data_IF_814324534320
#
_entry.id   IF_814324534320
#
_cell.length_a   1.000
_cell.length_b   1.000
_cell.length_c   1.000
_cell.angle_alpha   90.00
_cell.angle_beta   90.00
_cell.angle_gamma   90.00
#
_symmetry.space_group_name_H-M   'P 1'
#
loop_
_entity.id
_entity.type
_entity.pdbx_description
1 polymer ?
#
# COMPACT_ATOMS: atom_id res chain seq x y z
N UNK A 1 36.62 30.30 -47.19
CA UNK A 1 36.07 31.09 -46.09
C UNK A 1 34.71 30.74 -46.75
N UNK A 2 33.61 29.35 -46.23
CA UNK A 2 32.72 29.24 -46.92
C UNK A 2 31.58 30.24 -46.32
N UNK A 3 30.99 30.77 -47.45
CA UNK A 3 29.80 31.85 -47.01
C UNK A 3 28.54 30.57 -47.39
N UNK A 4 27.83 30.50 -46.04
CA UNK A 4 26.67 29.31 -45.99
C UNK A 4 25.27 30.91 -46.07
N UNK A 5 25.10 30.97 -46.86
CA UNK A 5 23.53 31.69 -46.72
C UNK A 5 22.23 30.60 -46.38
N UNK A 6 22.11 30.75 -45.43
CA UNK A 6 20.36 30.19 -45.11
C UNK A 6 19.16 31.20 -45.18
N UNK A 7 18.30 30.57 -45.75
CA UNK A 7 17.07 31.74 -45.80
C UNK A 7 16.16 31.42 -44.85
N UNK A 8 16.00 32.73 -44.12
CA UNK A 8 14.74 32.35 -42.94
C UNK A 8 13.63 32.32 -43.99
N UNK A 9 12.23 32.04 -43.40
CA UNK A 9 11.01 32.26 -44.01
C UNK A 9 10.24 32.69 -42.58
N UNK A 10 9.80 33.59 -42.62
CA UNK A 10 9.14 34.40 -41.68
C UNK A 10 7.19 33.59 -41.69
N UNK A 11 7.02 32.74 -40.99
CA UNK A 11 5.52 32.40 -40.81
C UNK A 11 4.54 33.21 -39.91
N UNK A 12 4.25 34.20 -40.56
CA UNK A 12 2.81 35.10 -40.34
C UNK A 12 1.60 34.02 -40.28
N UNK A 13 1.59 33.72 -38.63
CA UNK A 13 0.29 33.33 -38.31
C UNK A 13 -1.21 34.53 -38.36
N UNK A 14 -2.12 34.17 -39.39
CA UNK A 14 -3.11 35.03 -38.74
C UNK A 14 -3.89 34.74 -37.62
N UNK A 15 -4.55 35.96 -37.25
CA UNK A 15 -5.63 36.69 -36.06
C UNK A 15 -6.50 35.45 -36.58
N UNK A 16 -7.02 34.83 -34.97
CA UNK A 16 -8.19 34.44 -35.36
C UNK A 16 -9.01 35.15 -34.30
N UNK A 17 -10.24 35.79 -35.02
CA UNK A 17 -11.11 37.03 -34.50
C UNK A 17 -11.63 36.40 -33.04
N UNK A 18 -11.55 36.67 -32.28
CA UNK A 18 -12.35 36.37 -31.08
C UNK A 18 -13.63 36.73 -31.05
N UNK A 19 -14.81 36.00 -31.59
CA UNK A 19 -15.92 36.39 -32.30
C UNK A 19 -16.92 35.81 -30.85
N UNK A 20 -17.58 37.41 -30.22
CA UNK A 20 -18.04 37.71 -28.83
C UNK A 20 -19.33 37.33 -28.99
N UNK A 21 -19.91 36.44 -27.83
CA UNK A 21 -21.11 37.11 -27.49
C UNK A 21 -22.47 36.15 -27.95
N UNK A 22 -23.59 35.18 -28.04
CA UNK A 22 -24.70 35.19 -27.88
C UNK A 22 -25.44 34.40 -26.85
N UNK A 23 -25.77 35.33 -25.68
CA UNK A 23 -26.20 34.68 -24.39
C UNK A 23 -27.49 35.43 -24.98
N UNK A 24 -28.51 34.48 -25.80
CA UNK A 24 -29.86 35.02 -26.22
C UNK A 24 -30.24 34.55 -24.66
N UNK A 25 -31.05 35.23 -23.84
CA UNK A 25 -32.01 35.15 -23.02
C UNK A 25 -33.46 33.55 -23.09
N UNK A 26 -32.61 32.68 -22.63
CA UNK A 26 -33.71 31.48 -22.69
C UNK A 26 -34.51 31.13 -21.51
N UNK A 27 -36.11 31.94 -21.91
CA UNK A 27 -36.73 32.09 -20.43
C UNK A 27 -36.84 30.89 -20.02
N UNK A 28 -36.09 30.53 -18.26
CA UNK A 28 -35.76 29.50 -17.96
C UNK A 28 -37.46 29.20 -17.34
N UNK A 29 -37.91 27.73 -17.13
CA UNK A 29 -39.37 27.49 -17.38
C UNK A 29 -39.53 27.14 -15.46
N UNK A 30 -40.85 27.68 -15.28
CA UNK A 30 -41.12 28.04 -13.73
C UNK A 30 -41.14 26.54 -13.63
N UNK A 31 -39.68 26.15 -12.29
CA UNK A 31 -39.66 24.37 -12.74
C UNK A 31 -40.72 24.25 -11.03
N UNK A 32 -41.33 23.13 -11.38
CA UNK A 32 -42.28 22.84 -9.98
C UNK A 32 -41.45 22.47 -8.89
N UNK A 33 -41.94 22.70 -8.10
CA UNK A 33 -41.15 22.02 -6.76
C UNK A 33 -40.53 20.58 -7.21
N UNK A 34 -41.25 19.59 -7.59
CA UNK A 34 -41.09 18.14 -8.02
C UNK A 34 -39.87 18.51 -8.91
N UNK A 35 -39.20 19.14 -9.45
CA UNK A 35 -38.37 18.85 -10.23
C UNK A 35 -37.03 19.17 -9.37
N UNK A 36 -37.11 20.35 -8.48
CA UNK A 36 -35.88 20.42 -7.66
C UNK A 36 -36.16 19.52 -6.16
N UNK A 37 -37.13 18.98 -6.11
CA UNK A 37 -36.85 17.64 -5.03
C UNK A 37 -36.12 16.31 -6.33
N UNK A 38 -36.51 16.38 -7.46
CA UNK A 38 -36.08 14.89 -8.26
C UNK A 38 -34.78 15.14 -8.37
N UNK A 39 -34.20 16.61 -8.33
CA UNK A 39 -32.97 16.92 -9.06
C UNK A 39 -31.75 17.06 -7.08
N UNK A 40 -32.44 17.29 -6.16
CA UNK A 40 -32.23 16.92 -4.67
C UNK A 40 -32.27 15.27 -4.61
N UNK A 41 -32.91 14.61 -5.05
CA UNK A 41 -32.50 13.40 -4.72
C UNK A 41 -31.65 12.56 -5.34
N UNK A 42 -31.62 13.00 -6.76
CA UNK A 42 -29.94 12.46 -7.76
C UNK A 42 -29.17 12.89 -7.50
N UNK A 43 -28.93 14.26 -6.79
CA UNK A 43 -27.66 14.95 -6.07
C UNK A 43 -27.39 14.84 -4.84
N UNK A 44 -28.20 14.56 -3.73
CA UNK A 44 -27.89 13.93 -2.45
C UNK A 44 -28.03 12.34 -2.27
N UNK A 45 -27.14 12.17 -3.21
CA UNK A 45 -26.40 11.03 -2.50
C UNK A 45 -25.57 11.55 -1.22
N UNK A 46 -25.96 12.25 -0.26
CA UNK A 46 -25.39 12.69 1.31
C UNK A 46 -26.05 11.75 2.33
N UNK A 47 -25.51 10.18 1.88
CA UNK A 47 -25.50 9.28 2.94
C UNK A 47 -24.79 10.16 4.34
N UNK A 48 -25.41 11.15 4.97
CA UNK A 48 -26.00 10.90 6.22
C UNK A 48 -26.04 9.67 6.76
N UNK A 49 -25.28 9.20 7.09
CA UNK A 49 -25.12 7.62 8.12
C UNK A 49 -23.55 6.77 8.54
N UNK A 50 -22.95 7.97 9.72
CA UNK A 50 -21.74 7.17 10.16
C UNK A 50 -21.16 6.43 9.32
N UNK A 51 -20.07 7.16 8.57
CA UNK A 51 -18.71 6.97 8.36
C UNK A 51 -17.94 7.18 10.26
N UNK A 52 -18.25 5.52 10.59
CA UNK A 52 -17.31 5.25 11.73
C UNK A 52 -15.70 6.20 11.07
N UNK A 53 -15.40 6.82 11.98
CA UNK A 53 -13.66 7.26 11.76
C UNK A 53 -13.20 5.95 11.85
N UNK A 54 -12.86 5.22 11.28
CA UNK A 54 -11.90 4.38 11.06
C UNK A 54 -10.85 5.47 10.25
N UNK A 55 -10.05 5.99 11.49
CA UNK A 55 -8.59 6.86 11.61
C UNK A 55 -7.91 5.30 12.21
N UNK A 56 -8.66 4.20 11.56
CA UNK A 56 -7.64 3.54 11.44
C UNK A 56 -6.64 3.82 9.67
N UNK A 57 -5.75 4.47 10.36
CA UNK A 57 -4.17 4.10 9.72
C UNK A 57 -4.07 2.98 10.80
N UNK A 58 -5.08 2.18 9.62
CA UNK A 58 -4.36 0.22 9.72
C UNK A 58 -2.95 0.14 10.40
N UNK A 59 -2.66 -0.33 11.47
CA UNK A 59 -1.23 -0.61 11.49
C UNK A 59 -0.60 -1.56 10.06
N UNK A 60 -1.40 -2.01 9.27
CA UNK A 60 -1.06 -2.44 7.88
C UNK A 60 -0.29 -1.60 7.18
N UNK A 61 -1.95 -0.27 7.05
CA UNK A 61 -1.74 1.04 6.16
C UNK A 61 -0.38 1.60 6.75
N UNK A 62 -0.05 1.93 7.59
CA UNK A 62 1.49 2.35 8.83
C UNK A 62 2.56 1.35 8.20
N UNK A 63 2.86 0.37 8.13
CA UNK A 63 3.74 -0.22 7.87
C UNK A 63 3.97 -0.50 6.31
N UNK A 64 2.81 -0.42 5.28
CA UNK A 64 2.80 -0.92 4.10
C UNK A 64 3.60 0.83 3.28
N UNK A 65 3.15 1.56 4.41
CA UNK A 65 3.82 3.23 3.91
C UNK A 65 5.07 3.28 4.03
N UNK A 66 5.19 2.98 5.44
CA UNK A 66 6.77 3.18 5.85
C UNK A 66 8.21 1.69 5.50
N UNK A 67 7.53 0.65 4.80
CA UNK A 67 8.46 -0.72 4.93
C UNK A 67 8.45 -0.94 3.30
N UNK A 68 6.71 -0.83 2.56
CA UNK A 68 6.93 -1.25 1.13
C UNK A 68 6.53 -0.69 0.15
N UNK A 69 6.28 0.83 0.52
CA UNK A 69 5.92 1.76 -0.50
C UNK A 69 7.16 2.08 -1.69
N UNK A 70 8.34 2.04 -0.95
CA UNK A 70 9.65 2.20 -1.29
C UNK A 70 10.45 1.23 -2.03
N UNK A 71 10.76 1.05 -3.41
CA UNK A 71 11.31 0.00 -4.08
C UNK A 71 12.53 -0.50 -3.42
N UNK A 72 13.27 -0.13 -2.88
CA UNK A 72 14.84 -0.44 -1.96
C UNK A 72 14.68 -0.84 -0.78
N UNK A 73 13.81 -0.02 -0.31
CA UNK A 73 13.27 -0.18 1.36
C UNK A 73 12.22 -1.58 1.55
N UNK A 74 11.31 -1.78 0.67
CA UNK A 74 11.46 -3.48 0.88
C UNK A 74 12.72 -4.69 0.93
N UNK A 75 13.55 -4.42 -0.03
CA UNK A 75 14.50 -5.31 -0.24
C UNK A 75 15.36 -5.48 1.05
N UNK A 76 15.86 -3.89 1.54
CA UNK A 76 16.11 -4.03 3.21
C UNK A 76 15.19 -4.82 3.83
N UNK A 77 14.10 -4.57 4.18
CA UNK A 77 12.98 -4.92 5.18
C UNK A 77 13.08 -6.70 4.88
N UNK A 78 12.90 -7.48 3.87
CA UNK A 78 13.09 -8.48 3.92
C UNK A 78 13.99 -9.02 4.13
N UNK A 79 15.54 -8.79 3.42
CA UNK A 79 16.64 -9.16 3.84
C UNK A 79 16.54 -9.31 5.50
N UNK A 80 16.76 -7.93 6.16
CA UNK A 80 16.79 -8.02 7.53
C UNK A 80 15.64 -9.16 8.48
N UNK A 81 14.75 -9.26 7.27
CA UNK A 81 13.67 -10.17 8.47
C UNK A 81 13.94 -11.59 8.22
N UNK A 82 14.68 -11.90 7.14
CA UNK A 82 15.08 -13.01 6.82
C UNK A 82 16.74 -13.47 8.27
N UNK A 83 17.18 -12.59 7.94
CA UNK A 83 18.40 -12.76 9.53
C UNK A 83 17.78 -12.64 10.33
N UNK A 84 16.91 -12.06 10.96
CA UNK A 84 16.27 -12.24 12.46
C UNK A 84 15.49 -13.53 12.63
N UNK A 85 14.62 -13.57 11.60
CA UNK A 85 14.26 -14.49 11.58
C UNK A 85 15.37 -16.20 11.38
N UNK A 86 16.42 -16.22 10.74
CA UNK A 86 17.24 -17.63 10.62
C UNK A 86 18.04 -17.50 12.39
N UNK A 87 17.99 -16.30 12.89
CA UNK A 87 18.86 -16.77 14.25
C UNK A 87 17.47 -17.16 15.06
N UNK A 88 16.28 -16.31 15.02
CA UNK A 88 14.98 -17.51 15.96
C UNK A 88 14.77 -18.40 15.46
N UNK A 89 14.56 -18.73 14.33
CA UNK A 89 13.95 -19.90 13.80
C UNK A 89 14.12 -21.36 13.98
N UNK A 90 16.02 -21.67 14.33
CA UNK A 90 16.46 -22.47 14.73
C UNK A 90 16.06 -23.04 15.95
N UNK A 91 16.63 -21.81 16.89
CA UNK A 91 16.53 -22.56 18.41
C UNK A 91 14.71 -22.78 18.63
N UNK A 92 14.14 -21.80 18.05
CA UNK A 92 12.45 -21.93 18.36
C UNK A 92 11.98 -23.46 17.83
N UNK A 93 12.30 -23.58 16.44
CA UNK A 93 11.79 -25.04 16.17
C UNK A 93 12.45 -25.93 16.85
N UNK A 94 13.72 -25.97 17.21
CA UNK A 94 14.51 -27.32 17.69
C UNK A 94 13.35 -27.13 19.22
N UNK A 95 13.12 -26.32 20.30
CA UNK A 95 12.60 -26.18 21.43
C UNK A 95 10.96 -26.81 21.21
N UNK A 96 10.43 -26.04 20.11
CA UNK A 96 9.24 -26.91 19.77
C UNK A 96 9.25 -28.04 19.74
N UNK A 97 9.90 -28.80 18.87
CA UNK A 97 9.97 -30.13 18.56
C UNK A 97 10.29 -30.87 19.77
N UNK A 98 11.56 -30.38 20.67
CA UNK A 98 11.97 -31.13 21.81
C UNK A 98 10.62 -31.62 22.79
N UNK A 99 9.61 -30.08 22.73
CA UNK A 99 8.82 -30.25 23.48
C UNK A 99 7.98 -31.26 23.01
N UNK A 100 7.31 -31.58 21.66
CA UNK A 100 6.47 -32.49 20.95
C UNK A 100 6.82 -33.67 21.15
N UNK A 101 8.14 -33.69 21.46
CA UNK A 101 8.75 -35.57 21.42
C UNK A 101 9.30 -35.99 22.56
N UNK A 102 9.31 -35.08 23.98
CA UNK A 102 9.61 -35.46 25.18
C UNK A 102 9.57 -37.22 25.43
N UNK A 103 10.85 -37.58 26.03
CA UNK A 103 10.35 -39.10 26.54
C UNK A 103 11.13 -39.77 25.20
N UNK A 104 11.11 -39.38 24.02
CA UNK A 104 11.17 -40.33 22.43
C UNK A 104 13.01 -40.08 22.50
N UNK A 105 13.22 -38.82 22.62
CA UNK A 105 14.32 -38.36 22.26
C UNK A 105 16.05 -38.98 23.03
N UNK A 106 16.80 -39.21 22.04
CA UNK A 106 18.28 -40.07 22.38
C UNK A 106 18.60 -39.14 23.73
N UNK A 107 18.48 -38.17 23.40
CA UNK A 107 19.02 -36.93 24.30
C UNK A 107 18.43 -36.96 26.26
N UNK A 108 17.20 -37.24 25.91
CA UNK A 108 16.01 -37.53 27.40
C UNK A 108 17.04 -39.17 27.79
N UNK A 109 17.02 -40.33 26.67
CA UNK A 109 17.15 -41.90 26.56
C UNK A 109 18.74 -42.13 27.25
N UNK A 110 19.80 -41.27 26.79
CA UNK A 110 21.08 -41.27 26.97
C UNK A 110 21.54 -40.53 28.59
N UNK A 111 20.85 -39.55 29.18
CA UNK A 111 20.93 -39.51 30.46
C UNK A 111 20.99 -39.95 31.60
N UNK A 112 19.99 -41.61 31.34
CA UNK A 112 20.14 -42.92 32.00
C UNK A 112 21.60 -43.79 31.50
N UNK A 113 22.00 -43.55 30.75
CA UNK A 113 23.00 -44.47 30.12
C UNK A 113 24.70 -44.05 30.45
N UNK A 114 24.77 -42.58 30.49
CA UNK A 114 25.92 -42.24 30.75
C UNK A 114 25.96 -42.04 32.78
N UNK A 115 25.38 -41.90 33.08
CA UNK A 115 25.18 -41.50 34.50
C UNK A 115 25.57 -43.12 35.56
N UNK A 116 25.15 -43.88 34.77
CA UNK A 116 25.24 -45.41 35.48
C UNK A 116 26.90 -45.58 35.03
N UNK A 117 27.65 -44.87 33.97
CA UNK A 117 28.71 -45.65 33.62
C UNK A 117 30.03 -45.01 34.82
N UNK A 118 29.38 -43.74 35.44
CA UNK A 118 30.00 -43.30 36.07
C UNK A 118 29.67 -43.16 37.45
N UNK A 119 29.08 -44.20 37.94
CA UNK A 119 28.51 -44.50 39.20
C UNK A 119 28.45 -46.23 40.00
N UNK A 120 29.68 -46.65 39.04
CA UNK A 120 30.28 -48.04 39.58
C UNK A 120 31.62 -48.30 39.38
N UNK A 121 32.26 -46.67 39.58
CA UNK A 121 33.63 -46.70 39.98
C UNK A 121 33.75 -46.57 41.93
#
# INVERSE_FOLDING_TARGET
MSEQDHPSFPLKLPTLCQTSRATSDFPQPRHSSLARQFSNWLSTGSLSSGYINLDTMSATTTIYNGLFRRNWTMLGVVFASAFVFELGYNTTMNKVWDNINRGRQWKDIRSKYVTNDDEEE
#
